data_IF_812479545079
#
_entry.id   IF_812479545079
#
_cell.length_a   1.000
_cell.length_b   1.000
_cell.length_c   1.000
_cell.angle_alpha   90.00
_cell.angle_beta   90.00
_cell.angle_gamma   90.00
#
_symmetry.space_group_name_H-M   'P 1'
#
loop_
_entity.id
_entity.type
_entity.pdbx_description
1 polymer ?
#
# COMPACT_ATOMS: atom_id res chain seq x y z
N UNK A 1 14.31 8.39 -0.30
CA UNK A 1 13.21 8.08 -1.60
C UNK A 1 12.85 10.03 -1.83
N UNK A 2 12.39 10.73 -0.28
CA UNK A 2 11.84 12.17 -0.48
C UNK A 2 13.93 13.08 -0.92
N UNK A 3 14.38 12.47 0.26
CA UNK A 3 15.69 13.07 0.12
C UNK A 3 16.43 13.16 -1.13
N UNK A 4 16.36 11.75 -1.83
CA UNK A 4 17.32 11.40 -3.00
C UNK A 4 16.60 11.61 -4.20
N UNK A 5 15.40 12.20 -3.72
CA UNK A 5 14.39 12.38 -5.44
C UNK A 5 14.13 11.50 -6.22
N UNK A 6 14.19 10.45 -5.93
CA UNK A 6 13.70 8.93 -6.41
C UNK A 6 12.52 9.24 -7.44
N UNK A 7 12.36 9.02 -8.39
CA UNK A 7 11.61 9.19 -9.62
C UNK A 7 10.35 7.50 -9.10
N UNK A 8 9.14 8.18 -9.07
CA UNK A 8 7.69 7.29 -8.29
C UNK A 8 6.75 7.70 -9.39
N UNK A 9 6.14 6.33 -9.74
CA UNK A 9 5.29 6.26 -10.72
C UNK A 9 3.94 7.24 -10.03
N UNK A 10 3.92 8.15 -9.57
CA UNK A 10 2.87 8.42 -8.50
C UNK A 10 1.48 9.23 -8.99
N UNK A 11 1.56 9.50 -10.16
CA UNK A 11 1.02 9.79 -10.92
C UNK A 11 -0.44 8.36 -11.65
N UNK A 12 0.42 7.39 -12.11
CA UNK A 12 -0.16 6.15 -11.65
C UNK A 12 -0.73 5.66 -10.68
N UNK A 13 0.18 5.26 -9.54
CA UNK A 13 -0.60 4.75 -8.58
C UNK A 13 -1.85 5.51 -8.39
N UNK A 14 -1.70 6.97 -7.61
CA UNK A 14 -2.68 7.73 -7.37
C UNK A 14 -4.24 7.44 -7.85
N UNK A 15 -3.76 7.06 -9.61
CA UNK A 15 -4.87 7.11 -10.82
C UNK A 15 -5.54 4.92 -10.05
N UNK A 16 -4.62 4.55 -10.01
CA UNK A 16 -5.21 3.10 -10.08
C UNK A 16 -5.95 3.09 -8.44
N UNK A 17 -5.36 3.89 -7.15
CA UNK A 17 -6.26 3.65 -6.05
C UNK A 17 -7.34 4.17 -5.83
N UNK A 18 -7.55 5.65 -6.91
CA UNK A 18 -8.79 6.07 -7.13
C UNK A 18 -9.94 5.22 -7.92
N UNK A 19 -9.37 4.89 -8.54
CA UNK A 19 -10.16 3.60 -9.79
C UNK A 19 -10.93 3.16 -8.64
N UNK A 20 -9.43 2.11 -8.02
CA UNK A 20 -10.33 1.13 -6.86
C UNK A 20 -11.09 1.47 -6.27
N UNK A 21 -10.88 2.94 -5.80
CA UNK A 21 -12.23 3.20 -4.53
C UNK A 21 -13.76 3.27 -5.28
N UNK A 22 -13.41 4.34 -6.47
CA UNK A 22 -14.83 4.18 -7.09
C UNK A 22 -15.16 3.04 -7.52
N UNK A 23 -14.73 1.85 -8.19
CA UNK A 23 -15.43 0.50 -8.19
C UNK A 23 -15.75 -0.06 -6.96
N UNK A 24 -15.05 0.20 -5.87
CA UNK A 24 -15.72 -0.19 -4.44
C UNK A 24 -17.02 0.19 -3.70
N UNK A 25 -16.76 1.58 -4.39
CA UNK A 25 -18.30 2.40 -3.65
C UNK A 25 -19.35 2.28 -4.54
N UNK A 26 -19.32 1.26 -6.20
CA UNK A 26 -20.41 1.40 -6.52
C UNK A 26 -21.00 0.37 -6.42
N UNK A 27 -20.02 -1.30 -6.48
CA UNK A 27 -20.45 -2.22 -6.39
C UNK A 27 -19.13 -2.90 -5.87
N UNK A 28 -19.36 -4.37 -5.63
CA UNK A 28 -18.47 -5.39 -5.03
C UNK A 28 -18.54 -5.99 -6.22
N UNK A 29 -17.87 -5.80 -7.72
CA UNK A 29 -18.13 -6.16 -8.80
C UNK A 29 -16.73 -7.69 -8.42
N UNK A 30 -17.21 -8.78 -9.72
CA UNK A 30 -16.68 -9.99 -9.89
C UNK A 30 -14.89 -9.72 -9.95
N UNK A 31 -13.84 -9.64 -9.27
CA UNK A 31 -12.30 -9.53 -9.60
C UNK A 31 -12.04 -8.49 -9.06
N UNK A 32 -12.90 -7.58 -8.10
CA UNK A 32 -12.37 -6.38 -7.76
C UNK A 32 -11.20 -6.97 -6.35
N UNK A 33 -11.67 -7.78 -6.05
CA UNK A 33 -10.55 -8.23 -4.94
C UNK A 33 -9.27 -8.17 -5.22
N UNK A 34 -9.24 -8.68 -6.10
CA UNK A 34 -7.62 -9.60 -7.15
C UNK A 34 -7.18 -8.32 -7.35
N UNK A 35 -7.87 -7.12 -7.89
CA UNK A 35 -7.41 -5.99 -8.89
C UNK A 35 -7.08 -4.96 -7.22
N UNK A 36 -7.71 -5.03 -6.22
CA UNK A 36 -7.50 -4.28 -4.76
C UNK A 36 -5.92 -4.64 -4.30
N UNK A 37 -6.08 -6.08 -4.17
CA UNK A 37 -4.90 -6.54 -3.56
C UNK A 37 -3.36 -6.21 -5.21
N UNK A 38 -3.69 -6.05 -6.25
CA UNK A 38 -2.84 -5.81 -7.02
C UNK A 38 -2.60 -4.30 -7.26
N UNK A 39 -3.13 -3.28 -6.85
CA UNK A 39 -3.26 -1.90 -6.51
C UNK A 39 -2.47 -1.76 -5.34
N UNK A 40 -2.83 -2.73 -4.45
CA UNK A 40 -1.96 -2.12 -3.18
C UNK A 40 -0.54 -2.55 -3.06
N UNK A 41 -0.58 -3.99 -3.48
CA UNK A 41 1.08 -4.43 -3.71
C UNK A 41 2.06 -3.32 -4.62
N UNK A 42 1.20 -2.42 -5.77
CA UNK A 42 1.58 -1.42 -6.41
C UNK A 42 2.17 -0.52 -5.85
N UNK A 43 1.82 0.13 -4.63
CA UNK A 43 2.73 1.23 -3.74
C UNK A 43 3.57 0.48 -3.43
N UNK A 44 3.58 -0.33 -2.59
CA UNK A 44 4.41 -1.05 -1.81
C UNK A 44 5.76 -1.46 -2.56
N UNK A 45 5.47 -1.97 -3.80
CA UNK A 45 6.73 -2.32 -4.96
C UNK A 45 7.23 -0.68 -5.59
N UNK A 46 6.74 -0.13 -6.01
CA UNK A 46 7.32 1.08 -5.67
C UNK A 46 8.29 1.73 -4.75
N UNK A 47 7.69 1.79 -3.52
CA UNK A 47 8.51 2.01 -2.24
C UNK A 47 9.60 0.93 -1.96
N UNK A 48 9.42 -0.16 -1.90
CA UNK A 48 10.58 -0.98 -2.05
C UNK A 48 11.37 -1.12 -3.31
N UNK A 49 11.66 -0.78 -4.06
CA UNK A 49 12.09 -0.60 -5.32
C UNK A 49 13.27 0.68 -5.15
N UNK A 50 12.53 1.64 -4.39
CA UNK A 50 13.54 3.13 -4.36
C UNK A 50 14.15 2.68 -2.91
N UNK A 51 14.28 1.61 -2.20
CA UNK A 51 15.59 1.51 -1.30
C UNK A 51 16.89 1.40 -1.90
N UNK A 52 17.52 2.35 -1.31
CA UNK A 52 18.96 2.08 -1.79
C UNK A 52 19.96 1.45 -0.76
N UNK A 53 19.42 0.29 -0.27
CA UNK A 53 20.29 -0.67 0.42
C UNK A 53 19.91 -1.77 0.49
N UNK A 54 20.86 -2.93 -0.04
CA UNK A 54 20.37 -4.02 -0.49
C UNK A 54 19.97 -5.51 0.40
N UNK A 55 20.68 -4.89 1.24
CA UNK A 55 20.31 -5.65 3.20
C UNK A 55 18.71 -5.29 3.06
N UNK A 56 18.00 -3.99 2.89
CA UNK A 56 17.12 -3.81 3.60
C UNK A 56 15.81 -4.09 2.64
N UNK A 57 16.29 -3.94 0.92
CA UNK A 57 15.26 -4.76 -0.40
C UNK A 57 15.25 -6.04 0.04
N UNK A 58 16.27 -6.99 0.37
CA UNK A 58 16.30 -7.99 0.37
C UNK A 58 15.69 -8.63 2.13
N UNK A 59 15.60 -7.72 2.83
CA UNK A 59 14.61 -7.97 3.59
C UNK A 59 13.12 -7.53 3.75
N UNK A 60 12.65 -6.71 2.61
CA UNK A 60 11.52 -6.16 2.27
C UNK A 60 11.10 -7.57 1.47
N UNK A 61 11.66 -7.92 0.31
CA UNK A 61 11.24 -8.70 -0.46
C UNK A 61 11.20 -10.19 -0.26
N UNK A 62 11.78 -10.63 1.55
CA UNK A 62 11.44 -11.99 1.86
C UNK A 62 10.43 -11.00 2.83
N UNK A 63 10.13 -10.57 3.24
CA UNK A 63 8.63 -10.18 4.17
C UNK A 63 7.88 -10.15 3.25
N UNK A 64 8.04 -10.12 2.29
CA UNK A 64 6.82 -9.63 0.97
C UNK A 64 6.12 -11.29 0.80
N UNK A 65 6.79 -12.09 0.28
CA UNK A 65 6.81 -13.02 0.39
C UNK A 65 5.85 -14.30 1.35
N UNK A 66 6.15 -13.79 2.91
CA UNK A 66 5.91 -13.85 4.49
C UNK A 66 4.59 -13.29 4.29
N UNK A 67 4.37 -12.24 3.91
CA UNK A 67 2.88 -11.54 3.39
C UNK A 67 1.79 -12.13 2.48
N UNK A 68 2.34 -12.35 1.47
CA UNK A 68 1.47 -13.08 0.47
C UNK A 68 0.89 -14.35 0.84
N UNK A 69 1.73 -14.81 1.71
CA UNK A 69 1.37 -16.61 1.87
C UNK A 69 0.37 -16.23 2.93
N UNK A 70 0.62 -15.18 3.87
CA UNK A 70 -0.76 -14.65 4.88
C UNK A 70 -1.83 -14.50 4.15
N UNK A 71 -1.87 -13.76 3.32
CA UNK A 71 -2.90 -12.74 2.60
C UNK A 71 -3.34 -14.17 1.80
N UNK A 72 -3.07 -15.07 1.08
CA UNK A 72 -3.60 -16.11 0.51
C UNK A 72 -4.62 -16.92 1.58
N UNK A 73 -3.93 -16.84 2.80
CA UNK A 73 -4.72 -17.36 3.78
C UNK A 73 -5.90 -17.23 4.38
N UNK A 74 -5.31 -16.32 4.38
CA UNK A 74 -6.39 -14.87 5.01
C UNK A 74 -6.89 -13.35 3.73
N UNK A 75 -7.88 -14.14 3.27
CA UNK A 75 -8.22 -12.83 1.97
C UNK A 75 -8.27 -11.49 2.91
N UNK A 76 -8.30 -10.24 2.09
CA UNK A 76 -8.87 -8.83 1.78
C UNK A 76 -10.52 -9.10 2.55
N UNK A 77 -11.07 -8.63 3.86
CA UNK A 77 -12.02 -8.34 3.89
C UNK A 77 -12.27 -7.21 2.98
N UNK A 78 -13.69 -7.23 2.14
CA UNK A 78 -14.36 -6.07 1.11
C UNK A 78 -14.17 -4.93 2.08
N UNK A 79 -14.89 -4.56 3.08
CA UNK A 79 -14.81 -3.53 3.70
C UNK A 79 -13.37 -3.28 4.03
N UNK A 80 -12.53 -3.55 4.16
CA UNK A 80 -10.96 -3.18 4.03
C UNK A 80 -10.47 -2.29 2.76
N UNK A 81 -10.79 -2.79 1.82
CA UNK A 81 -10.94 -1.64 0.39
C UNK A 81 -10.64 -0.73 0.37
N UNK A 82 -11.98 0.13 0.41
CA UNK A 82 -11.60 1.35 0.84
C UNK A 82 -10.61 1.89 1.42
N UNK A 83 -10.84 1.30 2.83
CA UNK A 83 -10.14 2.44 4.29
C UNK A 83 -8.60 2.26 3.70
N UNK A 84 -8.24 1.24 3.28
CA UNK A 84 -6.51 0.69 2.74
C UNK A 84 -6.21 1.72 1.89
N UNK A 85 -7.46 2.09 0.36
CA UNK A 85 -6.64 2.43 -0.55
C UNK A 85 -6.32 4.13 -0.25
N UNK A 86 -7.69 4.53 1.00
CA UNK A 86 -7.25 5.96 1.40
C UNK A 86 -6.11 6.64 1.65
N UNK A 87 -5.91 5.33 2.65
CA UNK A 87 -4.16 5.36 3.38
C UNK A 87 -3.31 5.59 2.48
N UNK A 88 -2.66 4.77 1.28
CA UNK A 88 -2.50 4.82 0.18
C UNK A 88 -2.26 5.96 -0.58
N UNK A 89 -3.48 6.53 -0.78
CA UNK A 89 -3.90 8.06 -0.92
C UNK A 89 -2.91 9.43 -0.39
N UNK A 90 -3.04 9.52 0.80
CA UNK A 90 -1.96 10.31 2.19
C UNK A 90 -0.60 9.76 2.31
N UNK A 91 -0.33 8.19 1.78
CA UNK A 91 1.50 8.19 1.56
C UNK A 91 1.59 8.92 0.27
N UNK A 92 0.95 8.73 -0.68
CA UNK A 92 1.00 9.39 -2.04
C UNK A 92 0.94 11.11 -2.11
N UNK A 93 -0.13 11.51 -1.79
CA UNK A 93 -0.09 13.21 -0.97
C UNK A 93 1.49 13.47 -0.78
N UNK A 94 1.67 12.62 0.46
CA UNK A 94 2.83 13.32 1.32
C UNK A 94 4.72 12.84 0.50
N UNK A 95 4.72 11.70 -0.63
CA UNK A 95 5.38 11.98 -1.01
C UNK A 95 5.78 12.86 -2.49
N UNK A 96 4.36 13.03 -2.99
CA UNK A 96 4.30 13.81 -3.89
C UNK A 96 4.52 15.54 -3.57
N UNK A 97 3.99 15.72 -2.22
CA UNK A 97 4.59 17.22 -1.61
C UNK A 97 6.14 16.89 -1.24
N UNK A 98 6.59 15.72 -1.16
CA UNK A 98 8.06 15.86 -0.96
C UNK A 98 8.52 16.10 0.69
N UNK A 99 7.50 15.77 1.19
CA UNK A 99 7.34 15.51 2.68
C UNK A 99 8.01 14.37 2.98
N UNK A 100 8.88 14.17 4.17
CA UNK A 100 9.17 12.65 3.91
C UNK A 100 8.49 12.47 5.67
N UNK A 101 8.34 13.42 6.30
CA UNK A 101 7.82 13.39 7.92
C UNK A 101 6.29 12.51 8.02
N UNK A 102 5.67 13.24 6.82
CA UNK A 102 4.45 12.52 6.78
C UNK A 102 3.87 11.39 5.82
N UNK A 103 5.26 11.15 4.98
CA UNK A 103 5.11 10.00 4.15
C UNK A 103 5.34 9.48 5.98
N UNK A 104 6.20 9.23 6.49
CA UNK A 104 6.66 8.16 7.67
C UNK A 104 6.12 8.07 8.29
N UNK A 105 5.17 8.80 8.78
CA UNK A 105 3.56 8.89 9.84
C UNK A 105 2.78 8.05 9.14
N UNK A 106 2.42 8.34 7.86
CA UNK A 106 1.66 7.45 7.27
C UNK A 106 1.54 6.12 6.72
N UNK A 107 2.85 5.78 6.16
CA UNK A 107 3.06 3.87 6.34
C UNK A 107 3.32 3.88 8.28
N UNK A 108 3.59 4.35 9.22
CA UNK A 108 3.71 4.37 10.09
C UNK A 108 1.84 3.63 10.54
N UNK A 109 0.89 4.77 10.52
CA UNK A 109 -0.33 4.41 10.45
C UNK A 109 -1.14 3.51 9.85
N UNK A 110 -0.81 3.14 8.55
CA UNK A 110 -1.43 2.24 7.71
C UNK A 110 -0.84 0.81 8.57
N UNK A 111 0.66 0.52 8.72
CA UNK A 111 0.91 -0.36 9.25
C UNK A 111 0.24 -0.54 10.65
N UNK A 112 -0.20 0.13 11.56
CA UNK A 112 -0.87 0.28 12.93
C UNK A 112 -2.32 -0.73 12.49
N UNK A 113 -2.71 -0.01 11.74
CA UNK A 113 -4.18 0.26 11.20
C UNK A 113 -4.37 -1.35 10.39
N UNK A 114 -3.18 -1.34 9.31
CA UNK A 114 -3.11 -3.39 8.95
C UNK A 114 -3.64 -4.21 9.94
N UNK A 115 -2.11 -3.74 11.08
CA UNK A 115 -2.36 -5.04 11.91
C UNK A 115 -3.55 -5.22 13.16
N UNK A 116 -3.97 -3.73 13.21
CA UNK A 116 -5.56 -3.81 13.97
C UNK A 116 -6.89 -4.78 13.14
N UNK A 117 -7.08 -4.91 11.94
CA UNK A 117 -7.34 -5.47 10.93
C UNK A 117 -7.21 -7.23 11.21
N UNK A 118 -5.91 -7.56 11.07
CA UNK A 118 -5.18 -8.85 11.38
C UNK A 118 -5.79 -9.27 12.80
N UNK A 119 -6.00 -8.46 13.81
CA UNK A 119 -6.64 -9.01 15.27
C UNK A 119 -5.08 -8.54 15.88
N UNK A 120 -4.23 -8.66 15.51
CA UNK A 120 -2.29 -8.47 16.34
C UNK A 120 -2.48 -7.48 16.89
N UNK A 121 -3.11 -6.24 16.91
CA UNK A 121 -3.05 -4.66 18.06
C UNK A 121 -4.72 -4.91 18.28
N UNK A 122 -4.95 -4.35 19.55
CA UNK A 122 -6.21 -4.69 20.00
C UNK A 122 -6.33 -2.52 20.60
#
# INVERSE_FOLDING_TARGET
LVARKVDLPLARLRRDHCDTIEEAQRAMSPGLTRRAILTDLSLHDALGAGLDNPFAAEAYRVNRNRIAVIQNTRPFLPDRIVPAMEEHLAIIDALDRRDAEAAVAGLAEHCRTTLRWWGILV
#
